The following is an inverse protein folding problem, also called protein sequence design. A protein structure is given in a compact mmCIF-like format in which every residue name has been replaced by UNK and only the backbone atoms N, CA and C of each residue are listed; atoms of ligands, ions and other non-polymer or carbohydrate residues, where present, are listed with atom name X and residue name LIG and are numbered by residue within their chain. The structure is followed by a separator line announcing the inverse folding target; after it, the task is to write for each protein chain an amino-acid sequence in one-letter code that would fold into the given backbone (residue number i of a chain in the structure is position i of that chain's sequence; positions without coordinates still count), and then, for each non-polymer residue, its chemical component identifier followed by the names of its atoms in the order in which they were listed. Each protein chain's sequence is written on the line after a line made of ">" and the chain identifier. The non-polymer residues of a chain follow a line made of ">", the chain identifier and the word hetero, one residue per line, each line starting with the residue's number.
data_IF_697043857156
#
_entry.id   IF_697043857156
#
_cell.length_a   1.000
_cell.length_b   1.000
_cell.length_c   1.000
_cell.angle_alpha   90.00
_cell.angle_beta   90.00
_cell.angle_gamma   90.00
#
_symmetry.space_group_name_H-M   'P 1'
#
loop_
_entity.id
_entity.type
_entity.pdbx_description
1 polymer ?
#
# COMPACT_ATOMS: atom_id res chain seq x y z
N UNK A 1 12.54 -14.22 15.59
CA UNK A 1 13.58 -13.71 16.27
C UNK A 1 14.53 -13.89 16.62
N UNK A 2 15.56 -13.44 15.63
CA UNK A 2 16.76 -14.59 16.22
C UNK A 2 17.74 -13.94 17.22
N UNK A 3 18.45 -14.61 18.15
CA UNK A 3 19.41 -14.39 19.23
C UNK A 3 20.10 -13.75 18.88
N UNK A 4 21.17 -13.15 19.01
CA UNK A 4 22.37 -12.85 18.80
C UNK A 4 23.15 -12.83 20.24
N UNK A 5 24.20 -14.11 20.28
CA UNK A 5 24.90 -13.63 21.62
C UNK A 5 26.40 -13.53 21.55
N UNK A 6 26.77 -12.37 22.58
CA UNK A 6 28.35 -12.04 22.55
C UNK A 6 28.59 -11.90 24.10
N UNK A 7 29.61 -13.23 23.81
CA UNK A 7 30.43 -12.88 24.62
C UNK A 7 31.49 -12.52 25.01
N UNK A 8 31.85 -11.71 26.01
CA UNK A 8 33.18 -11.19 26.21
C UNK A 8 34.08 -11.65 27.00
N UNK A 9 35.23 -12.01 27.06
CA UNK A 9 36.23 -12.67 27.68
C UNK A 9 37.08 -11.89 28.54
N UNK A 10 37.17 -10.21 28.47
CA UNK A 10 38.03 -9.09 28.90
C UNK A 10 36.79 -8.25 29.17
N UNK A 11 37.55 -7.01 29.81
CA UNK A 11 36.81 -5.84 29.92
C UNK A 11 37.02 -4.44 28.94
N UNK A 12 36.22 -4.61 27.90
CA UNK A 12 36.32 -3.66 26.15
C UNK A 12 35.28 -3.03 26.48
N UNK A 13 35.29 -1.95 25.79
CA UNK A 13 33.82 -0.94 25.36
C UNK A 13 33.65 -1.51 23.98
N UNK A 14 32.19 -2.22 23.91
CA UNK A 14 31.44 -2.40 22.89
C UNK A 14 30.69 -1.27 22.55
N UNK A 15 30.68 -0.98 21.21
CA UNK A 15 29.75 -0.07 20.25
C UNK A 15 29.15 -1.30 19.49
N UNK A 16 27.68 -1.36 19.52
CA UNK A 16 26.94 -1.94 18.84
C UNK A 16 25.90 -0.76 17.96
N UNK A 17 26.89 -0.92 16.32
CA UNK A 17 25.30 0.06 15.74
C UNK A 17 24.39 -0.38 15.15
N UNK A 18 23.41 -0.71 15.68
CA UNK A 18 21.94 -1.24 14.99
C UNK A 18 21.72 -0.05 13.49
N UNK A 19 22.19 -0.26 12.21
CA UNK A 19 21.24 0.29 11.55
C UNK A 19 20.09 -0.51 10.63
N UNK A 20 19.26 0.69 11.34
CA UNK A 20 17.56 0.26 11.14
C UNK A 20 17.87 1.01 9.77
N UNK A 21 17.58 0.52 8.73
CA UNK A 21 16.91 1.00 7.51
C UNK A 21 15.23 1.23 8.19
N UNK A 22 14.72 3.00 8.79
CA UNK A 22 14.02 2.87 8.71
C UNK A 22 12.65 2.55 7.63
N UNK A 23 12.32 1.41 7.78
CA UNK A 23 10.87 0.83 7.00
C UNK A 23 9.82 1.96 7.82
N UNK A 24 9.67 3.07 7.43
CA UNK A 24 8.54 3.90 7.86
C UNK A 24 7.79 3.06 7.11
N UNK A 25 6.92 2.94 8.35
CA UNK A 25 5.75 2.10 7.76
C UNK A 25 4.91 3.01 6.56
N UNK A 26 4.58 2.17 5.43
CA UNK A 26 3.87 3.01 4.59
C UNK A 26 2.83 4.14 5.29
N UNK A 27 2.22 5.12 5.44
CA UNK A 27 1.26 5.53 5.80
C UNK A 27 -0.11 5.26 4.93
N UNK A 28 -1.16 4.71 5.56
CA UNK A 28 -1.96 4.44 4.36
C UNK A 28 -2.64 5.34 3.95
N UNK A 29 -2.46 4.57 2.35
CA UNK A 29 -2.47 6.39 1.60
C UNK A 29 -1.07 6.91 0.93
N UNK A 30 -0.35 6.31 1.37
CA UNK A 30 1.37 7.30 0.65
C UNK A 30 1.89 6.16 -0.35
N UNK A 31 1.00 6.74 -1.51
CA UNK A 31 1.38 5.91 -2.79
C UNK A 31 2.84 6.24 -3.29
N UNK A 32 3.61 6.88 -2.55
CA UNK A 32 5.00 7.52 -3.68
C UNK A 32 5.77 7.07 -2.61
N UNK A 33 5.80 6.22 -1.46
CA UNK A 33 6.88 6.21 0.03
C UNK A 33 7.77 7.24 0.33
N UNK A 34 6.94 8.66 0.35
CA UNK A 34 7.82 10.06 0.69
C UNK A 34 7.62 9.89 2.26
N UNK A 35 6.55 9.01 2.88
CA UNK A 35 6.26 8.81 4.65
C UNK A 35 5.40 10.22 4.88
N UNK A 36 4.35 10.25 3.48
CA UNK A 36 3.35 11.20 3.67
C UNK A 36 1.95 10.33 2.89
N UNK A 37 0.79 10.66 3.62
CA UNK A 37 -0.12 10.35 3.11
C UNK A 37 -0.53 10.88 1.96
N UNK A 38 -0.97 10.50 0.62
CA UNK A 38 -1.79 11.26 -0.37
C UNK A 38 -2.98 10.81 -0.43
N UNK A 39 -3.88 11.31 -1.66
CA UNK A 39 -5.15 10.98 -1.86
C UNK A 39 -5.22 10.46 -3.03
N UNK A 40 -6.50 9.27 -2.96
CA UNK A 40 -7.08 8.82 -3.66
C UNK A 40 -8.54 8.95 -4.23
N UNK A 41 -8.97 9.43 -5.34
CA UNK A 41 -9.77 9.21 -5.94
C UNK A 41 -10.60 8.43 -6.74
N UNK A 42 -11.64 7.79 -6.53
CA UNK A 42 -12.39 7.13 -7.69
C UNK A 42 -13.69 7.99 -8.56
N UNK A 43 -13.90 8.02 -9.40
CA UNK A 43 -14.85 8.55 -10.22
C UNK A 43 -16.27 7.63 -10.02
N UNK A 44 -16.67 7.95 -9.59
CA UNK A 44 -18.48 6.53 -9.59
C UNK A 44 -18.80 6.15 -10.89
N UNK A 45 -19.07 6.98 -11.58
CA UNK A 45 -19.17 6.71 -12.95
C UNK A 45 -18.22 6.04 -14.03
N UNK A 46 -17.47 7.08 -13.98
CA UNK A 46 -16.73 6.05 -15.52
C UNK A 46 -15.73 5.32 -14.46
N UNK A 47 -15.61 5.21 -13.19
CA UNK A 47 -14.29 4.22 -12.78
C UNK A 47 -13.24 4.74 -12.79
N UNK A 48 -13.01 5.66 -13.37
CA UNK A 48 -11.65 6.34 -13.18
C UNK A 48 -10.74 6.74 -11.82
N UNK A 49 -9.68 5.82 -11.67
CA UNK A 49 -9.03 5.99 -10.50
C UNK A 49 -7.53 7.11 -10.97
N UNK A 50 -7.58 8.22 -9.75
CA UNK A 50 -7.26 9.26 -9.56
C UNK A 50 -6.15 9.51 -8.51
N UNK A 51 -4.87 9.63 -8.60
CA UNK A 51 -3.87 9.34 -7.16
C UNK A 51 -3.84 11.34 -7.39
N UNK A 52 -3.51 11.88 -6.23
CA UNK A 52 -2.88 13.52 -6.00
C UNK A 52 -1.95 12.90 -4.67
N UNK A 53 -0.56 12.91 -5.58
CA UNK A 53 0.55 12.93 -4.51
C UNK A 53 0.84 14.62 -3.47
N UNK A 54 1.09 14.41 -2.38
CA UNK A 54 0.63 15.50 -1.37
C UNK A 54 1.72 15.78 -0.68
N UNK A 55 2.00 16.62 -0.12
CA UNK A 55 3.18 17.44 1.17
C UNK A 55 2.17 18.59 1.64
N UNK A 56 1.13 17.67 2.68
CA UNK A 56 0.25 18.58 3.21
C UNK A 56 -0.90 19.18 3.02
N UNK A 57 -1.10 20.04 2.81
CA UNK A 57 -1.92 20.65 1.76
C UNK A 57 -2.20 20.72 0.53
N UNK A 58 -1.16 20.80 0.43
CA UNK A 58 -0.41 21.01 -1.53
C UNK A 58 -0.09 19.65 -2.43
N UNK A 59 -0.82 19.80 -3.50
CA UNK A 59 -0.43 18.93 -4.08
C UNK A 59 0.79 18.93 -5.06
N UNK A 60 1.60 17.72 -4.73
CA UNK A 60 2.84 17.79 -5.64
C UNK A 60 2.80 17.21 -7.13
N UNK A 61 2.14 16.34 -7.28
CA UNK A 61 1.62 15.48 -8.79
C UNK A 61 0.40 15.12 -8.43
N UNK A 62 -0.46 15.00 -10.13
CA UNK A 62 -1.50 13.78 -9.98
C UNK A 62 -1.49 13.51 -11.16
N UNK A 63 -2.35 12.47 -11.32
CA UNK A 63 -2.50 11.82 -12.46
C UNK A 63 -3.84 10.41 -12.43
N UNK A 64 -3.98 10.10 -13.00
CA UNK A 64 -5.25 8.68 -13.44
C UNK A 64 -4.12 7.43 -13.91
N UNK A 65 -3.88 6.76 -12.68
CA UNK A 65 -3.12 5.00 -13.09
C UNK A 65 -4.10 4.52 -13.93
N UNK A 66 -5.14 4.59 -14.05
CA UNK A 66 -5.95 3.66 -14.89
C UNK A 66 -7.81 3.83 -14.43
N UNK A 67 -8.32 3.17 -14.94
CA UNK A 67 -10.27 3.35 -15.23
C UNK A 67 -10.19 1.91 -15.29
N UNK A 68 -11.40 1.96 -14.19
CA UNK A 68 -12.12 0.14 -14.13
C UNK A 68 -13.34 0.18 -14.25
N UNK A 69 -14.01 0.42 -15.43
CA UNK A 69 -15.26 0.99 -15.58
C UNK A 69 -16.35 0.11 -15.15
N UNK A 70 -16.36 -0.90 -14.86
CA UNK A 70 -17.44 -2.24 -14.18
C UNK A 70 -17.29 -1.67 -12.70
N UNK A 71 -18.55 -0.94 -12.37
CA UNK A 71 -18.96 -0.08 -11.23
C UNK A 71 -19.15 -0.99 -9.81
N UNK A 72 -18.76 -2.53 -10.24
CA UNK A 72 -19.25 -3.64 -9.49
C UNK A 72 -17.91 -4.20 -8.66
N UNK A 73 -16.75 -3.34 -8.89
CA UNK A 73 -15.20 -2.95 -8.64
C UNK A 73 -15.18 -2.15 -7.65
N UNK A 74 -14.98 -2.21 -6.29
CA UNK A 74 -14.62 -1.58 -5.00
C UNK A 74 -13.29 -1.80 -4.58
N UNK A 75 -12.46 -0.32 -4.00
CA UNK A 75 -11.33 -0.33 -3.54
C UNK A 75 -12.07 0.04 -2.16
N UNK A 76 -11.57 -1.37 -1.23
CA UNK A 76 -12.31 -2.00 -0.27
C UNK A 76 -10.63 -1.84 0.91
N UNK A 77 -9.64 -1.50 0.42
CA UNK A 77 -8.27 -1.63 1.26
C UNK A 77 -7.39 -0.82 0.68
N UNK A 78 -5.91 -0.02 1.21
CA UNK A 78 -5.47 0.58 1.09
C UNK A 78 -4.07 0.42 2.22
N UNK A 79 -3.16 -0.07 1.86
CA UNK A 79 -2.11 -0.71 2.25
C UNK A 79 -0.64 -1.20 1.60
N UNK A 80 0.31 -1.45 2.48
CA UNK A 80 1.38 -1.66 1.52
C UNK A 80 1.46 -3.20 1.53
N UNK A 81 1.12 -4.24 0.50
CA UNK A 81 0.81 -5.31 0.11
C UNK A 81 2.05 -6.22 -0.26
N UNK A 82 2.95 -5.18 -1.39
CA UNK A 82 4.36 -6.09 -0.88
C UNK A 82 5.62 -5.91 -0.68
N UNK A 83 5.45 -5.11 0.39
CA UNK A 83 6.53 -4.79 1.40
C UNK A 83 7.47 -3.64 0.69
N UNK A 84 6.74 -2.89 -0.49
CA UNK A 84 7.71 -2.20 -1.15
C UNK A 84 8.15 -0.46 -0.49
N UNK A 85 7.23 -0.34 0.34
CA UNK A 85 7.27 0.99 1.04
C UNK A 85 6.53 1.83 0.41
N UNK A 86 5.48 1.27 -0.32
CA UNK A 86 4.23 2.45 -0.69
C UNK A 86 2.85 1.23 -0.54
N UNK A 87 1.68 2.26 -0.76
CA UNK A 87 0.92 1.91 -0.30
C UNK A 87 0.16 1.01 -1.93
N UNK A 88 -0.30 0.50 -1.69
CA UNK A 88 -0.96 -0.17 -2.32
C UNK A 88 -2.48 -0.48 -2.38
N UNK A 89 -3.42 -0.76 -3.91
CA UNK A 89 -4.91 -0.66 -3.90
C UNK A 89 -5.64 -2.42 -3.66
N UNK A 90 -6.40 -3.02 -2.58
CA UNK A 90 -7.08 -3.64 -2.76
C UNK A 90 -8.55 -3.71 -3.18
N UNK A 91 -8.78 -4.17 -4.31
CA UNK A 91 -9.83 -4.43 -4.51
C UNK A 91 -11.05 -5.51 -4.24
N UNK A 92 -12.12 -5.34 -4.14
CA UNK A 92 -13.35 -6.51 -3.68
C UNK A 92 -14.37 -6.09 -4.96
N UNK A 93 -14.84 -7.46 -5.83
CA UNK A 93 -16.02 -7.33 -6.82
C UNK A 93 -17.11 -7.50 -6.14
N UNK A 94 -17.99 -6.58 -6.07
CA UNK A 94 -19.50 -6.85 -5.57
C UNK A 94 -19.94 -8.14 -6.28
N UNK A 95 -20.67 -8.61 -5.72
CA UNK A 95 -21.77 -9.94 -6.25
C UNK A 95 -21.16 -11.51 -6.73
N UNK A 96 -19.60 -11.19 -7.21
CA UNK A 96 -18.29 -12.44 -6.92
C UNK A 96 -18.11 -12.43 -6.20
N UNK A 97 -17.24 -11.32 -5.52
CA UNK A 97 -16.50 -11.59 -4.32
C UNK A 97 -15.10 -11.52 -4.84
N UNK A 98 -15.06 -11.89 -6.10
CA UNK A 98 -13.21 -11.47 -6.71
C UNK A 98 -12.81 -10.32 -5.77
N UNK A 99 -11.22 -10.89 -5.70
CA UNK A 99 -10.32 -9.75 -4.83
C UNK A 99 -9.53 -9.71 -6.02
N UNK A 100 -8.53 -8.47 -5.92
CA UNK A 100 -7.55 -7.84 -6.73
C UNK A 100 -6.39 -7.17 -5.83
N UNK A 101 -5.44 -7.28 -6.07
CA UNK A 101 -4.28 -6.00 -5.24
C UNK A 101 -3.75 -5.69 -6.89
N UNK A 102 -3.35 -4.28 -6.21
CA UNK A 102 -3.23 -3.61 -7.58
C UNK A 102 -1.69 -2.78 -6.79
N UNK A 103 -0.86 -2.84 -7.19
CA UNK A 103 0.67 -2.70 -6.75
C UNK A 103 1.37 -1.39 -7.71
N UNK A 104 1.24 -0.20 -5.80
CA UNK A 104 1.66 1.20 -6.72
C UNK A 104 3.06 1.53 -6.92
N UNK A 105 3.16 2.40 -7.79
CA UNK A 105 4.56 3.16 -7.77
C UNK A 105 4.19 4.43 -8.18
N UNK A 106 3.69 5.72 -7.29
CA UNK A 106 3.12 6.97 -7.11
C UNK A 106 1.85 6.74 -8.03
N UNK A 107 2.06 6.98 -9.26
CA UNK A 107 1.25 7.63 -10.31
C UNK A 107 0.98 6.59 -11.23
N UNK A 108 1.29 5.00 -11.02
CA UNK A 108 1.45 4.31 -11.96
C UNK A 108 1.02 3.00 -11.20
N UNK A 109 0.68 1.91 -11.68
CA UNK A 109 1.06 0.18 -11.70
C UNK A 109 1.81 -0.15 -11.94
N UNK A 110 2.70 -0.48 -11.21
CA UNK A 110 3.44 -1.25 -11.07
C UNK A 110 3.59 -3.35 -11.32
N UNK A 111 2.47 -3.65 -10.88
CA UNK A 111 1.70 -4.85 -10.89
C UNK A 111 0.59 -5.23 -10.67
N UNK A 112 -0.05 -6.22 -10.78
CA UNK A 112 -1.20 -6.77 -10.60
C UNK A 112 -1.58 -8.23 -9.87
N UNK A 113 -1.97 -8.58 -9.20
CA UNK A 113 -2.37 -9.93 -8.62
C UNK A 113 -3.84 -10.20 -8.58
N UNK A 114 -4.94 -11.61 -8.39
CA UNK A 114 -5.64 -11.78 -8.17
C UNK A 114 -4.88 -12.54 -6.57
N UNK A 115 -5.83 -11.94 -5.36
CA UNK A 115 -5.73 -12.61 -4.64
C UNK A 115 -6.27 -14.06 -4.03
N UNK A 116 -7.47 -13.75 -3.76
CA UNK A 116 -8.29 -15.06 -3.53
C UNK A 116 -10.05 -14.83 -3.71
N UNK A 117 -10.60 -15.35 -3.91
CA UNK A 117 -12.51 -15.38 -4.37
C UNK A 117 -12.76 -15.48 -2.82
N UNK A 118 -13.47 -14.63 -2.08
CA UNK A 118 -14.00 -15.02 -0.85
C UNK A 118 -16.08 -14.43 -1.35
N UNK A 119 -16.56 -15.89 -1.77
CA UNK A 119 -17.64 -15.90 -3.13
C UNK A 119 -18.70 -15.60 -1.53
N UNK A 120 -18.42 -15.52 -0.45
CA UNK A 120 -19.69 -14.90 0.39
C UNK A 120 -19.51 -13.32 0.40
N UNK A 121 -19.75 -13.14 0.04
CA UNK A 121 -20.35 -11.63 -0.65
C UNK A 121 -20.50 -11.03 1.16
N UNK A 122 -21.12 -11.39 2.14
CA UNK A 122 -21.37 -10.88 3.28
C UNK A 122 -20.13 -10.64 4.11
N UNK A 123 -18.85 -11.15 3.96
CA UNK A 123 -17.80 -11.12 4.62
C UNK A 123 -17.11 -9.52 3.67
N UNK A 124 -16.66 -8.16 4.72
CA UNK A 124 -16.61 -7.26 4.43
C UNK A 124 -15.05 -6.93 5.50
N UNK A 125 -14.53 -6.01 4.73
CA UNK A 125 -12.65 -5.60 4.89
C UNK A 125 -13.57 -4.61 6.35
N UNK A 126 -12.58 -4.44 7.16
CA UNK A 126 -12.95 -3.44 7.88
C UNK A 126 -11.88 -2.45 8.44
#
# INVERSE_FOLDING_TARGET
>A
MGSCTVTLTAATAVTATFAFSPVVPAKRGDFNGDGKADLLWRHAQSGEVQVWLMNGAAITASGSPFTVPDPNWKIVGVGDFDGDGKADLFWRRDGSGDTYVWFMNGLAIAGAAPSFALADTNWKVE
#
